data_IF_674844646393
#
_entry.id   IF_674844646393
#
_cell.length_a   1.000
_cell.length_b   1.000
_cell.length_c   1.000
_cell.angle_alpha   90.00
_cell.angle_beta   90.00
_cell.angle_gamma   90.00
#
_symmetry.space_group_name_H-M   'P 1'
#
loop_
_entity.id
_entity.type
_entity.pdbx_description
1 polymer ?
#
# COMPACT_ATOMS: atom_id res chain seq x y z
N UNK A 1 -19.87 -3.91 -4.36
CA UNK A 1 -18.83 -4.33 -4.12
C UNK A 1 -17.65 -4.42 -4.01
N UNK A 2 -16.29 -4.41 -4.94
CA UNK A 2 -15.16 -4.73 -5.43
C UNK A 2 -14.86 -5.65 -4.80
N UNK A 3 -13.24 -6.60 -5.73
CA UNK A 3 -12.46 -7.07 -4.48
C UNK A 3 -12.09 -8.22 -5.33
N UNK A 4 -11.17 -8.82 -5.23
CA UNK A 4 -11.19 -10.82 -6.01
C UNK A 4 -10.16 -11.31 -5.09
N UNK A 5 -10.68 -12.07 -3.98
CA UNK A 5 -12.08 -12.17 -3.61
C UNK A 5 -12.62 -10.73 -3.05
N UNK A 6 -14.05 -10.48 -2.63
CA UNK A 6 -14.21 -9.13 -2.19
C UNK A 6 -14.12 -9.93 -0.41
N UNK A 7 -13.86 -9.06 0.30
CA UNK A 7 -13.38 -8.80 1.61
C UNK A 7 -14.18 -9.24 2.15
N UNK A 8 -14.86 -10.45 3.50
CA UNK A 8 -16.25 -11.24 4.04
C UNK A 8 -16.52 -9.71 5.02
N UNK A 9 -16.08 -8.95 5.59
CA UNK A 9 -16.41 -8.09 6.44
C UNK A 9 -17.50 -7.03 5.57
N UNK A 10 -16.66 -6.17 4.36
CA UNK A 10 -17.08 -5.57 3.56
C UNK A 10 -19.07 -6.03 2.73
N UNK A 11 -19.09 -7.59 2.80
CA UNK A 11 -20.12 -8.10 2.09
C UNK A 11 -21.10 -7.65 3.31
N UNK A 12 -20.60 -8.33 4.82
CA UNK A 12 -21.49 -8.29 6.09
C UNK A 12 -22.22 -6.69 6.19
N UNK A 13 -20.90 -5.84 6.38
CA UNK A 13 -21.11 -4.02 6.53
C UNK A 13 -22.28 -4.34 5.98
N UNK A 14 -21.85 -4.29 4.39
CA UNK A 14 -23.06 -3.31 3.31
C UNK A 14 -24.19 -4.15 3.36
N UNK A 15 -24.71 -5.37 3.90
CA UNK A 15 -25.91 -6.10 3.81
C UNK A 15 -26.72 -5.56 5.26
N UNK A 16 -25.68 -5.17 5.90
CA UNK A 16 -25.97 -4.74 7.26
C UNK A 16 -26.74 -3.18 7.13
N UNK A 17 -25.70 -1.97 6.37
CA UNK A 17 -26.61 -1.09 6.49
C UNK A 17 -27.22 -0.98 5.56
N UNK A 18 -27.59 -2.18 4.42
CA UNK A 18 -28.76 -1.96 3.62
C UNK A 18 -30.00 -2.09 4.26
N UNK A 19 -30.09 -3.46 5.31
CA UNK A 19 -30.91 -3.43 6.46
C UNK A 19 -31.28 -2.56 7.11
N UNK A 20 -30.30 -1.16 7.71
CA UNK A 20 -30.49 -0.17 8.43
C UNK A 20 -31.48 1.11 7.27
N UNK A 21 -31.36 0.65 6.07
CA UNK A 21 -31.53 1.97 5.38
C UNK A 21 -30.54 3.20 5.00
N UNK A 22 -29.15 2.30 5.49
CA UNK A 22 -27.84 3.84 5.93
C UNK A 22 -27.08 3.96 4.51
N UNK A 23 -27.51 2.90 3.39
CA UNK A 23 -26.90 2.38 2.14
C UNK A 23 -27.50 3.52 1.10
N UNK A 24 -27.66 5.26 1.22
CA UNK A 24 -28.11 5.86 -0.06
C UNK A 24 -26.89 6.57 -1.06
N UNK A 25 -27.49 6.73 -2.00
CA UNK A 25 -26.40 7.64 -2.93
C UNK A 25 -25.24 8.29 -2.44
N UNK A 26 -25.47 8.50 -1.30
CA UNK A 26 -24.18 9.69 -0.49
C UNK A 26 -23.18 8.72 -0.05
N UNK A 27 -23.76 7.96 0.51
CA UNK A 27 -22.81 6.75 1.06
C UNK A 27 -22.24 5.74 0.09
N UNK A 28 -21.97 5.96 -1.29
CA UNK A 28 -21.16 5.06 -2.29
C UNK A 28 -20.90 6.64 -3.14
N UNK A 29 -19.19 5.85 -3.69
CA UNK A 29 -18.29 6.69 -4.15
C UNK A 29 -18.27 6.70 -5.89
N UNK A 30 -18.15 7.60 -6.46
CA UNK A 30 -18.12 7.47 -8.24
C UNK A 30 -17.86 5.62 -8.72
N UNK A 31 -17.83 5.21 -8.47
CA UNK A 31 -17.59 4.18 -8.80
C UNK A 31 -19.11 2.97 -8.61
N UNK A 32 -19.63 3.27 -7.36
CA UNK A 32 -21.12 2.20 -7.01
C UNK A 32 -20.46 1.61 -5.47
N UNK A 33 -19.31 1.62 -5.34
CA UNK A 33 -18.69 1.29 -3.83
C UNK A 33 -18.88 2.09 -2.70
N UNK A 34 -19.04 1.08 -1.99
CA UNK A 34 -19.23 1.32 -0.27
C UNK A 34 -18.46 2.67 0.27
N UNK A 35 -18.46 3.72 0.91
CA UNK A 35 -17.84 4.60 1.12
C UNK A 35 -16.44 3.94 2.82
N UNK A 36 -17.08 3.17 3.24
CA UNK A 36 -16.73 2.78 4.33
C UNK A 36 -15.50 1.84 4.48
N UNK A 37 -15.40 1.42 2.89
CA UNK A 37 -13.75 1.15 2.51
C UNK A 37 -13.25 1.84 1.51
N UNK A 38 -14.36 2.08 0.86
CA UNK A 38 -13.42 2.81 -1.13
C UNK A 38 -13.01 4.18 -0.12
N UNK A 39 -13.23 4.79 0.95
CA UNK A 39 -12.47 5.89 1.32
C UNK A 39 -11.58 6.09 1.80
N UNK A 40 -10.76 4.73 1.77
CA UNK A 40 -9.27 4.49 2.31
C UNK A 40 -8.50 3.65 1.02
N UNK A 41 -7.07 4.59 0.89
CA UNK A 41 -6.17 3.53 -0.25
C UNK A 41 -5.78 2.53 0.96
N UNK A 42 -5.31 1.40 -0.26
CA UNK A 42 -4.35 0.28 0.55
C UNK A 42 -3.39 0.51 0.96
N UNK A 43 -2.46 1.36 0.81
CA UNK A 43 -1.14 2.12 1.08
C UNK A 43 -1.83 2.86 2.85
N UNK A 44 -3.14 2.70 3.24
CA UNK A 44 -2.80 3.22 4.90
C UNK A 44 -3.05 1.93 5.34
N UNK A 45 -2.26 2.62 6.19
CA UNK A 45 -1.97 1.07 7.37
C UNK A 45 -0.73 0.26 6.98
N UNK A 46 -0.39 0.40 6.14
CA UNK A 46 0.30 -0.63 5.56
C UNK A 46 1.74 -1.14 6.37
N UNK A 47 1.98 -2.26 6.70
CA UNK A 47 3.30 -2.17 7.49
C UNK A 47 4.72 -1.63 6.91
N UNK A 48 4.85 -1.67 5.49
CA UNK A 48 5.57 -1.00 5.00
C UNK A 48 6.21 0.44 4.88
N UNK A 49 5.48 0.81 5.49
CA UNK A 49 5.26 2.79 5.63
C UNK A 49 6.65 2.77 5.59
N UNK A 50 7.27 2.95 6.83
CA UNK A 50 8.44 3.61 7.35
C UNK A 50 9.37 3.01 5.77
N UNK A 51 9.70 2.30 4.97
CA UNK A 51 10.27 1.75 3.75
C UNK A 51 9.95 2.86 2.51
N UNK A 52 8.49 2.96 2.61
CA UNK A 52 7.87 3.68 1.73
C UNK A 52 8.21 4.98 1.79
N UNK A 53 8.42 5.70 2.78
CA UNK A 53 8.48 6.78 3.53
C UNK A 53 10.09 7.44 2.88
N UNK A 54 10.79 6.78 2.90
CA UNK A 54 12.16 6.85 3.03
C UNK A 54 13.01 6.56 1.66
N UNK A 55 11.79 5.74 0.73
CA UNK A 55 12.06 5.84 -0.92
C UNK A 55 13.03 4.12 -0.86
N UNK A 56 13.18 3.52 0.66
CA UNK A 56 13.77 2.38 0.73
C UNK A 56 12.81 1.41 0.34
N UNK A 57 13.57 0.63 -1.14
CA UNK A 57 12.59 -0.11 -1.98
C UNK A 57 13.33 -1.40 -1.85
N UNK A 58 12.48 -2.43 -1.82
CA UNK A 58 12.72 -3.93 -2.35
C UNK A 58 12.91 -3.90 -3.35
N UNK A 59 14.08 -4.70 -3.55
CA UNK A 59 14.63 -4.99 -5.21
C UNK A 59 14.37 -6.69 -5.45
N UNK A 60 14.21 -7.84 -4.52
CA UNK A 60 13.68 -8.94 -5.37
C UNK A 60 12.41 -9.23 -4.81
N UNK A 61 11.63 -10.26 -4.58
CA UNK A 61 10.54 -10.94 -3.19
C UNK A 61 10.91 -11.15 -2.50
N UNK A 62 10.77 -11.76 -1.07
CA UNK A 62 11.35 -11.40 0.20
C UNK A 62 12.04 -10.85 1.29
N UNK A 63 12.24 -9.43 0.14
CA UNK A 63 13.16 -8.35 0.99
C UNK A 63 11.80 -7.86 1.51
N UNK A 64 11.80 -6.91 2.91
CA UNK A 64 11.54 -6.41 3.76
C UNK A 64 10.55 -4.61 2.99
N UNK A 65 11.50 -4.55 1.85
CA UNK A 65 11.98 -2.76 1.66
C UNK A 65 10.38 -2.78 0.63
N UNK A 66 9.93 -1.16 0.60
CA UNK A 66 9.05 -1.00 -0.19
C UNK A 66 8.19 -1.75 -1.86
N UNK A 67 7.69 -2.10 -1.66
CA UNK A 67 7.10 -3.22 -3.17
C UNK A 67 6.80 -2.02 -4.24
N UNK A 68 6.49 -0.73 -4.13
CA UNK A 68 6.05 0.10 -4.96
C UNK A 68 6.79 0.63 -6.22
N UNK A 69 8.13 0.56 -5.92
CA UNK A 69 9.38 0.94 -6.63
C UNK A 69 9.68 -0.03 -7.93
N UNK A 70 10.01 -1.49 -7.75
CA UNK A 70 10.34 -1.75 -8.78
C UNK A 70 9.33 -3.31 -8.24
N UNK A 71 8.72 -3.67 -7.38
CA UNK A 71 7.53 -4.88 -7.31
C UNK A 71 6.24 -4.90 -7.70
N UNK A 72 5.88 -3.62 -8.29
CA UNK A 72 4.83 -3.49 -9.28
C UNK A 72 3.36 -2.92 -7.87
N UNK A 73 3.59 -2.88 -6.91
CA UNK A 73 2.51 -2.91 -5.79
C UNK A 73 1.68 -1.57 -5.98
N UNK A 74 0.81 -1.59 -6.22
CA UNK A 74 -0.54 -0.09 -6.58
C UNK A 74 -1.28 0.42 -5.47
N UNK A 75 -0.83 0.38 -3.88
CA UNK A 75 -1.49 0.25 -3.44
C UNK A 75 -1.63 1.47 -3.15
N UNK A 76 -0.81 2.77 -3.22
CA UNK A 76 -1.03 4.29 -3.33
C UNK A 76 -2.36 4.54 -4.39
N UNK A 77 -2.54 3.56 -5.24
CA UNK A 77 -3.51 4.04 -6.02
C UNK A 77 -5.07 3.29 -5.96
N UNK A 78 -4.85 2.30 -5.36
CA UNK A 78 -5.96 1.25 -4.80
C UNK A 78 -7.05 1.22 -3.84
N UNK A 79 -8.24 1.76 -4.02
CA UNK A 79 -9.36 2.26 -2.84
C UNK A 79 -9.65 0.66 -2.24
N UNK A 80 -9.02 0.66 -1.07
CA UNK A 80 -9.45 -0.11 -0.34
C UNK A 80 -8.83 -0.23 1.16
N UNK A 81 -9.40 -0.47 2.37
CA UNK A 81 -9.03 -0.35 3.64
C UNK A 81 -8.46 -1.98 4.09
N UNK A 82 -7.56 -2.86 3.47
CA UNK A 82 -6.85 -4.30 3.51
C UNK A 82 -5.58 -4.54 4.31
N UNK A 83 -5.23 -3.37 4.95
CA UNK A 83 -4.34 -3.02 5.62
C UNK A 83 -4.35 -2.08 6.92
N UNK A 84 -5.83 -1.88 7.14
CA UNK A 84 -6.85 -1.52 8.11
C UNK A 84 -7.50 -2.51 8.86
N UNK A 85 -7.98 -3.07 7.78
CA UNK A 85 -9.23 -4.29 7.89
C UNK A 85 -8.39 -5.47 7.24
N UNK A 86 -7.88 -6.35 8.71
CA UNK A 86 -7.00 -7.35 7.48
C UNK A 86 -7.89 -8.38 7.74
N UNK A 87 -7.46 -9.19 6.11
CA UNK A 87 -8.40 -10.85 6.17
C UNK A 87 -7.86 -11.73 6.52
N UNK A 88 -9.00 -12.54 7.11
CA UNK A 88 -9.13 -13.27 8.80
C UNK A 88 -8.46 -13.20 10.15
N UNK A 89 -8.29 -12.04 10.16
CA UNK A 89 -7.34 -11.31 11.50
C UNK A 89 -5.93 -10.74 11.52
N UNK A 90 -5.15 -11.25 10.43
CA UNK A 90 -3.81 -10.73 10.47
C UNK A 90 -3.21 -10.85 9.29
N UNK A 91 -4.13 -10.93 8.03
CA UNK A 91 -3.27 -11.14 6.60
C UNK A 91 -3.78 -9.46 5.62
N UNK A 92 -2.69 -9.24 4.95
CA UNK A 92 -2.56 -8.48 4.01
C UNK A 92 -2.28 -9.02 2.72
N UNK A 93 -2.03 -8.62 1.41
CA UNK A 93 -1.34 -9.23 0.09
C UNK A 93 0.24 -8.10 0.96
N UNK A 94 0.78 -6.97 1.30
CA UNK A 94 1.65 -6.66 1.41
C UNK A 94 2.51 -7.18 2.62
N UNK A 95 1.47 -7.61 3.83
CA UNK A 95 2.17 -8.36 4.89
C UNK A 95 2.27 -9.69 4.74
N UNK A 96 1.72 -10.42 3.74
CA UNK A 96 2.21 -11.53 2.46
C UNK A 96 3.19 -11.27 1.84
N UNK A 97 3.95 -10.47 1.88
CA UNK A 97 4.88 -9.85 1.10
C UNK A 97 5.28 -10.13 -0.40
N UNK A 98 3.34 -9.97 -0.52
CA UNK A 98 3.37 -9.63 -2.24
C UNK A 98 2.28 -8.11 -2.39
N UNK A 99 3.10 -7.91 -3.94
CA UNK A 99 2.38 -6.44 -4.16
C UNK A 99 0.95 -6.05 -4.40
N UNK A 100 0.29 -5.51 -3.59
CA UNK A 100 -1.31 -4.63 -4.15
C UNK A 100 -1.59 -4.41 -5.55
N UNK A 101 -1.97 -5.52 -6.14
CA UNK A 101 -2.47 -5.34 -7.62
C UNK A 101 -3.92 -4.36 -7.49
N UNK A 102 -4.08 -3.56 -7.21
CA UNK A 102 -5.26 -3.10 -7.45
C UNK A 102 -6.69 -3.69 -7.61
N UNK A 103 -6.52 -5.14 -7.16
CA UNK A 103 -7.85 -5.73 -7.64
C UNK A 103 -9.52 -5.35 -7.05
N UNK A 104 -9.42 -4.27 -6.63
CA UNK A 104 -10.55 -3.52 -6.06
C UNK A 104 -10.80 -1.96 -6.96
N UNK A 105 -10.18 -1.93 -8.03
CA UNK A 105 -10.46 -0.99 -9.42
C UNK A 105 -10.39 -1.85 -10.24
N UNK A 106 -11.70 -1.03 -11.43
CA UNK A 106 -11.69 -1.88 -12.91
C UNK A 106 -10.70 -1.48 -13.77
N UNK A 107 -10.56 -3.10 -14.60
CA UNK A 107 -9.40 -3.35 -15.10
C UNK A 107 -8.29 -3.61 -14.82
N UNK A 108 -8.43 -4.03 -13.32
CA UNK A 108 -6.70 -4.05 -12.77
C UNK A 108 -5.87 -5.60 -13.46
N UNK A 109 -6.69 -6.40 -14.35
CA UNK A 109 -6.48 -7.52 -14.98
C UNK A 109 -6.03 -7.44 -15.98
N UNK A 110 -5.66 -6.37 -16.50
CA UNK A 110 -5.00 -6.06 -17.59
C UNK A 110 -4.47 -4.95 -17.03
N UNK A 111 -3.19 -4.75 -16.69
CA UNK A 111 -2.39 -3.30 -16.05
C UNK A 111 -1.32 -2.69 -17.40
N UNK A 112 -1.03 -4.04 -18.54
CA UNK A 112 -0.23 -3.56 -19.40
C UNK A 112 1.39 -4.08 -18.99
N UNK A 113 1.32 -4.63 -17.97
CA UNK A 113 2.79 -4.86 -17.75
C UNK A 113 3.16 -6.30 -16.51
N UNK A 114 3.96 -6.65 -16.61
CA UNK A 114 3.92 -7.97 -15.29
C UNK A 114 3.27 -7.10 -14.26
N UNK A 115 2.80 -7.87 -13.39
CA UNK A 115 2.11 -7.62 -11.63
C UNK A 115 3.08 -7.31 -10.76
N UNK A 116 4.46 -8.17 -10.99
CA UNK A 116 5.71 -7.88 -10.36
C UNK A 116 6.71 -7.03 -10.54
N UNK A 117 6.40 -5.94 -11.49
CA UNK A 117 7.21 -5.11 -12.41
C UNK A 117 6.68 -3.96 -12.05
N UNK A 118 7.68 -2.64 -11.80
CA UNK A 118 6.87 -0.97 -11.41
C UNK A 118 7.61 -1.12 -12.94
N UNK A 119 6.84 -0.06 -14.39
CA UNK A 119 7.01 0.35 -15.11
C UNK A 119 7.46 1.67 -14.98
N UNK A 120 8.51 2.13 -15.90
CA UNK A 120 8.99 3.52 -15.32
C UNK A 120 9.77 4.26 -16.10
N UNK A 121 9.80 5.39 -16.73
CA UNK A 121 10.03 6.27 -17.48
C UNK A 121 11.31 7.26 -16.82
N UNK A 122 12.70 7.49 -16.98
CA UNK A 122 13.41 7.67 -17.04
C UNK A 122 13.65 7.47 -15.46
N UNK A 123 13.62 6.28 -15.02
CA UNK A 123 14.22 6.41 -13.57
C UNK A 123 12.85 5.92 -12.44
N UNK A 124 11.69 6.73 -13.00
CA UNK A 124 10.32 6.98 -11.75
C UNK A 124 9.49 6.83 -12.63
N UNK A 125 8.81 5.59 -11.07
CA UNK A 125 7.60 5.04 -11.48
C UNK A 125 6.52 5.97 -12.10
N UNK A 126 5.48 5.11 -13.29
CA UNK A 126 4.53 5.51 -13.95
C UNK A 126 3.38 6.05 -12.92
N UNK A 127 3.03 4.76 -12.32
CA UNK A 127 2.34 5.13 -11.26
C UNK A 127 1.98 5.58 -9.82
N UNK A 128 2.30 7.12 -9.77
CA UNK A 128 2.57 7.81 -8.57
C UNK A 128 1.29 8.34 -7.94
N UNK A 129 0.92 8.14 -6.43
CA UNK A 129 -0.09 8.43 -5.67
C UNK A 129 -1.39 10.02 -6.56
N UNK A 130 -2.35 9.66 -6.52
CA UNK A 130 -3.32 10.06 -6.67
C UNK A 130 -3.56 11.69 -6.62
N UNK A 131 -3.59 11.30 -4.99
CA UNK A 131 -3.51 12.86 -4.99
C UNK A 131 -2.24 13.89 -4.37
N UNK A 132 -1.75 13.50 -4.98
CA UNK A 132 0.31 14.28 -4.89
C UNK A 132 -0.05 14.75 -6.25
N UNK A 133 1.00 16.33 -6.18
CA UNK A 133 1.34 16.48 -7.90
C UNK A 133 2.77 16.28 -7.66
N UNK A 134 2.84 15.43 -9.18
CA UNK A 134 3.87 14.75 -9.48
C UNK A 134 5.15 15.44 -8.89
N UNK A 135 5.60 16.98 -9.73
CA UNK A 135 6.48 17.77 -9.22
C UNK A 135 6.90 17.32 -7.47
N UNK A 136 6.31 17.68 -7.02
CA UNK A 136 6.43 17.58 -5.62
C UNK A 136 6.58 16.03 -4.86
N UNK A 137 6.08 15.08 -5.57
CA UNK A 137 6.18 13.67 -5.58
C UNK A 137 7.33 13.45 -5.96
N UNK A 138 8.56 13.69 -6.68
CA UNK A 138 9.38 13.91 -6.68
C UNK A 138 10.38 14.28 -6.12
N UNK A 139 10.02 15.56 -5.90
CA UNK A 139 11.07 16.41 -5.07
C UNK A 139 11.55 15.59 -3.99
N UNK A 140 10.18 15.01 -3.20
CA UNK A 140 9.89 14.86 -1.93
C UNK A 140 10.49 13.26 -2.10
N UNK A 141 10.33 12.31 -2.65
CA UNK A 141 10.82 11.03 -3.14
C UNK A 141 12.58 11.42 -2.92
N UNK A 142 13.10 12.16 -3.64
CA UNK A 142 14.37 12.51 -4.00
C UNK A 142 15.12 12.82 -2.29
N UNK A 143 14.60 14.25 -1.80
CA UNK A 143 14.97 14.06 -0.93
C UNK A 143 14.60 12.97 0.41
N UNK A 144 13.69 12.69 0.68
CA UNK A 144 13.86 11.05 0.98
C UNK A 144 14.93 9.47 0.81
N UNK A 145 14.67 9.57 0.16
CA UNK A 145 15.94 8.87 -0.84
C UNK A 145 17.69 9.07 -0.06
N UNK A 146 17.59 10.61 0.13
CA UNK A 146 18.77 10.61 0.39
C UNK A 146 18.71 10.87 1.82
N UNK A 147 17.99 10.95 2.45
CA UNK A 147 17.57 11.08 3.80
C UNK A 147 17.88 9.84 4.68
N UNK A 148 17.93 8.54 3.67
CA UNK A 148 17.12 6.70 3.95
C UNK A 148 18.28 6.67 5.46
N UNK A 149 17.99 6.24 6.45
CA UNK A 149 18.52 5.95 7.43
C UNK A 149 19.36 4.78 7.62
N UNK A 150 20.50 4.33 7.71
CA UNK A 150 21.31 3.01 7.32
C UNK A 150 19.95 1.60 7.89
N UNK A 151 19.70 2.00 9.20
CA UNK A 151 19.14 0.79 9.29
C UNK A 151 17.81 0.60 8.18
N UNK A 152 16.94 1.16 7.43
CA UNK A 152 16.14 1.54 6.68
C UNK A 152 16.27 0.56 5.64
N UNK A 153 17.80 1.27 5.14
CA UNK A 153 18.14 0.94 3.35
C UNK A 153 18.55 -0.47 3.81
N UNK A 154 19.15 -0.53 4.57
CA UNK A 154 20.01 -2.11 4.82
C UNK A 154 18.78 -3.41 5.01
N UNK A 155 18.02 -2.85 5.86
CA UNK A 155 17.08 -3.79 5.50
C UNK A 155 15.54 -3.95 4.46
N UNK A 156 16.17 -3.09 4.20
CA UNK A 156 14.61 -2.53 2.87
C UNK A 156 15.25 -3.88 1.66
N UNK A 157 16.76 -4.10 1.24
CA UNK A 157 17.05 -5.42 0.41
C UNK A 157 17.48 -6.62 1.22
N UNK A 158 16.94 -7.35 2.86
CA UNK A 158 17.06 -8.37 2.97
C UNK A 158 15.69 -8.55 3.02
N UNK A 159 15.55 -10.11 3.57
CA UNK A 159 14.76 -11.07 3.85
C UNK A 159 14.29 -11.37 5.26
N UNK A 160 15.15 -10.43 5.94
CA UNK A 160 14.91 -10.77 7.74
C UNK A 160 15.47 -9.08 8.34
N UNK A 161 15.47 -9.06 9.43
CA UNK A 161 16.26 -7.59 10.32
C UNK A 161 17.28 -8.42 10.10
N UNK A 162 17.81 -7.35 9.45
CA UNK A 162 19.62 -7.21 9.49
C UNK A 162 20.47 -6.13 10.59
N UNK A 163 19.25 -5.01 10.62
CA UNK A 163 19.81 -3.47 11.69
C UNK A 163 18.79 -3.37 12.48
N UNK A 164 18.77 -3.01 13.48
CA UNK A 164 18.16 -3.05 14.99
C UNK A 164 17.74 -1.53 15.27
N UNK A 165 17.05 -0.76 15.42
CA UNK A 165 16.91 0.28 15.83
C UNK A 165 17.82 0.47 17.16
N UNK A 166 18.73 1.68 16.71
CA UNK A 166 19.51 2.46 18.16
C UNK A 166 19.12 2.28 19.24
N UNK A 167 19.59 1.59 20.49
CA UNK A 167 18.89 2.44 21.44
C UNK A 167 19.69 3.31 22.38
N UNK A 168 19.07 4.03 23.15
CA UNK A 168 19.57 5.23 23.17
C UNK A 168 20.29 4.98 24.74
N UNK A 169 21.20 5.41 25.16
CA UNK A 169 21.58 4.93 26.79
C UNK A 169 20.80 5.93 27.37
N UNK A 170 19.87 5.22 28.70
CA UNK A 170 19.39 6.02 29.36
C UNK A 170 19.57 6.96 30.29
N UNK A 171 20.54 6.63 30.80
CA UNK A 171 21.90 7.00 31.83
C UNK A 171 20.94 6.41 33.41
N UNK A 172 20.20 5.41 33.13
CA UNK A 172 19.35 5.00 34.36
C UNK A 172 20.78 3.92 34.59
N UNK A 173 20.93 3.77 35.82
CA UNK A 173 21.84 2.60 36.39
C UNK A 173 21.14 1.83 37.07
#
# INVERSE_FOLDING_TARGET
ISGCPVHPNWVLETLMALAREELGPSALDSLGRPRHFADQLVHHGCARNEYYEFKASAEKPSDLGCLMEHLGCKGTQAHADCNTRLWNGEGSCTRGGYACISCTEPGFENPGHPFLQTPKVAGIPVGLPTDMPKAWFVALAALSKSATPKRVRENAVADHLVVAPTQKKTGLR
#
